data_IF_389433707137
#
_entry.id   IF_389433707137
#
_cell.length_a   1.000
_cell.length_b   1.000
_cell.length_c   1.000
_cell.angle_alpha   90.00
_cell.angle_beta   90.00
_cell.angle_gamma   90.00
#
_symmetry.space_group_name_H-M   'P 1'
#
loop_
_entity.id
_entity.type
_entity.pdbx_description
1 polymer ?
#
# COMPACT_ATOMS: atom_id res chain seq x y z
N UNK A 1 9.39 1.01 -3.76
CA UNK A 1 9.14 1.59 -2.28
C UNK A 1 9.92 2.64 -2.37
N UNK A 2 11.02 2.74 -2.95
CA UNK A 2 11.61 5.14 -2.25
C UNK A 2 10.71 5.83 -2.77
N UNK A 3 9.69 5.66 -3.34
CA UNK A 3 8.63 6.71 -3.43
C UNK A 3 7.68 6.87 -2.07
N UNK A 4 7.52 5.84 -2.28
CA UNK A 4 6.51 5.36 -0.93
C UNK A 4 6.66 5.88 0.11
N UNK A 5 8.45 5.42 0.99
CA UNK A 5 8.97 6.06 2.20
C UNK A 5 9.03 7.47 1.92
N UNK A 6 9.34 8.13 1.00
CA UNK A 6 9.50 9.48 0.58
C UNK A 6 7.84 10.38 0.96
N UNK A 7 7.10 9.45 0.39
CA UNK A 7 5.52 10.43 0.88
C UNK A 7 5.43 10.30 1.80
N UNK A 8 5.33 9.10 2.85
CA UNK A 8 5.13 8.84 4.23
C UNK A 8 5.62 9.77 5.03
N UNK A 9 6.96 9.32 5.01
CA UNK A 9 8.26 10.67 5.78
C UNK A 9 7.83 12.18 5.40
N UNK A 10 7.41 12.72 4.30
CA UNK A 10 6.54 13.54 3.88
C UNK A 10 5.38 14.22 5.03
N UNK A 11 4.47 13.58 4.60
CA UNK A 11 3.07 13.51 5.19
C UNK A 11 3.17 13.17 6.74
N UNK A 12 3.64 12.95 7.95
CA UNK A 12 4.18 13.04 8.84
C UNK A 12 5.02 14.45 9.47
N UNK A 13 6.28 14.63 8.49
CA UNK A 13 6.76 15.56 8.61
C UNK A 13 6.04 17.10 8.69
N UNK A 14 5.37 17.35 7.61
CA UNK A 14 4.26 18.52 7.17
C UNK A 14 3.03 18.23 8.12
N UNK A 15 2.49 17.19 9.02
CA UNK A 15 1.55 16.96 9.73
C UNK A 15 2.44 17.62 11.27
N UNK A 16 3.40 17.05 11.82
CA UNK A 16 3.62 17.78 12.68
C UNK A 16 4.33 19.52 12.88
N UNK A 17 4.75 19.84 11.47
CA UNK A 17 4.59 21.44 11.09
C UNK A 17 3.56 22.47 10.75
N UNK A 18 2.64 21.81 10.79
CA UNK A 18 1.53 22.08 10.49
C UNK A 18 0.31 22.03 11.29
N UNK A 19 0.00 21.08 11.95
CA UNK A 19 -0.69 20.98 12.54
C UNK A 19 -0.40 20.11 14.46
N UNK A 20 0.54 21.12 15.00
CA UNK A 20 1.44 20.57 16.23
C UNK A 20 0.46 20.72 17.19
N UNK A 21 -0.40 21.67 17.61
CA UNK A 21 -1.34 22.09 18.81
C UNK A 21 -2.34 21.06 18.26
N UNK A 22 -2.61 20.45 17.31
CA UNK A 22 -3.60 19.72 17.30
C UNK A 22 -3.31 18.38 17.91
N UNK A 23 -1.94 17.96 17.28
CA UNK A 23 -1.35 16.78 17.48
C UNK A 23 -0.56 16.27 19.04
N UNK A 24 -0.58 17.95 19.74
CA UNK A 24 -0.39 17.82 21.35
C UNK A 24 -2.01 18.00 22.22
N UNK A 25 -2.63 17.97 21.64
CA UNK A 25 -3.85 18.01 21.83
C UNK A 25 -4.33 16.34 22.26
N UNK A 26 -4.18 15.73 20.81
CA UNK A 26 -4.01 14.06 20.96
C UNK A 26 -2.93 13.26 21.29
N UNK A 27 -2.42 13.82 21.83
CA UNK A 27 -1.44 13.16 22.62
C UNK A 27 -1.43 13.34 23.70
N UNK A 28 -2.41 14.66 24.52
CA UNK A 28 -2.57 14.83 26.05
C UNK A 28 -3.61 13.44 26.41
N UNK A 29 -4.85 13.15 24.90
CA UNK A 29 -5.88 12.55 25.34
C UNK A 29 -6.20 11.09 24.92
N UNK A 30 -5.38 11.29 24.14
CA UNK A 30 -5.32 9.30 23.45
C UNK A 30 -3.83 8.65 23.89
N UNK A 31 -2.48 9.32 22.99
CA UNK A 31 -1.60 8.69 23.14
C UNK A 31 -0.16 9.53 23.40
N UNK A 32 0.24 9.58 24.39
CA UNK A 32 1.74 10.59 25.02
C UNK A 32 2.26 10.35 23.89
N UNK A 33 2.53 8.92 23.33
CA UNK A 33 4.02 8.80 22.52
C UNK A 33 3.56 9.31 21.33
N UNK A 34 2.31 9.28 20.05
CA UNK A 34 2.05 9.92 19.21
C UNK A 34 2.91 10.52 18.09
N UNK A 35 3.42 11.14 18.90
CA UNK A 35 4.24 13.05 18.46
C UNK A 35 5.49 12.52 18.09
N UNK A 36 6.75 11.54 19.23
CA UNK A 36 7.47 10.72 19.22
C UNK A 36 7.85 9.54 18.22
N UNK A 37 6.50 8.83 18.48
CA UNK A 37 6.58 7.98 16.92
C UNK A 37 6.27 8.78 15.48
N UNK A 38 5.91 9.78 15.52
CA UNK A 38 5.52 10.43 13.95
C UNK A 38 7.22 10.95 13.73
N UNK A 39 7.53 11.82 14.65
CA UNK A 39 9.06 12.32 14.65
C UNK A 39 10.34 11.20 14.23
N UNK A 40 10.08 9.69 14.40
CA UNK A 40 10.80 8.52 14.52
C UNK A 40 10.43 8.27 13.51
N UNK A 41 9.13 7.83 12.79
CA UNK A 41 9.11 7.64 11.61
C UNK A 41 9.39 8.50 10.29
N UNK A 42 9.38 9.65 10.58
CA UNK A 42 9.39 10.95 9.82
C UNK A 42 11.33 11.09 9.29
N UNK A 43 12.13 10.37 10.81
CA UNK A 43 13.76 10.59 10.38
C UNK A 43 14.44 9.05 10.34
N UNK A 44 13.81 7.93 10.54
CA UNK A 44 14.10 6.53 10.15
C UNK A 44 14.34 6.51 8.84
N UNK A 45 14.90 5.65 8.08
CA UNK A 45 15.08 5.10 7.07
C UNK A 45 14.36 3.29 7.08
N UNK A 46 13.30 3.12 5.77
CA UNK A 46 12.75 1.79 6.18
C UNK A 46 13.60 0.85 5.49
N UNK A 47 14.14 -0.18 6.91
CA UNK A 47 14.16 -1.52 6.30
C UNK A 47 13.63 -2.36 5.61
N UNK A 48 14.50 -2.79 4.01
CA UNK A 48 13.61 -3.82 3.07
C UNK A 48 14.31 -5.13 2.92
N UNK A 49 13.06 -5.76 3.79
CA UNK A 49 13.55 -6.98 3.70
C UNK A 49 12.69 -7.97 2.89
N UNK A 50 12.80 -8.95 2.21
CA UNK A 50 12.29 -9.66 1.58
C UNK A 50 11.06 -10.28 1.81
N UNK A 51 10.35 -10.76 1.16
CA UNK A 51 8.72 -11.55 1.96
C UNK A 51 9.49 -12.92 2.65
N UNK A 52 10.38 -13.61 1.71
CA UNK A 52 11.37 -15.23 2.45
C UNK A 52 12.02 -15.16 3.76
N UNK A 53 12.85 -13.59 3.80
CA UNK A 53 13.03 -13.14 5.18
C UNK A 53 12.37 -12.45 6.24
N UNK A 54 11.00 -11.94 5.64
CA UNK A 54 10.32 -11.82 6.75
C UNK A 54 9.76 -12.82 7.13
N UNK A 55 9.23 -13.78 6.19
CA UNK A 55 8.57 -15.76 7.04
C UNK A 55 9.76 -16.21 7.96
N UNK A 56 10.75 -16.37 7.37
CA UNK A 56 11.78 -16.67 8.74
C UNK A 56 12.17 -16.21 9.44
N UNK A 57 12.65 -14.79 9.74
CA UNK A 57 12.18 -13.69 10.97
C UNK A 57 10.50 -14.18 11.77
N UNK A 58 9.43 -14.46 11.13
CA UNK A 58 8.55 -14.55 11.64
C UNK A 58 8.09 -15.92 12.19
N UNK A 59 8.98 -17.11 11.82
CA UNK A 59 8.50 -18.36 12.52
C UNK A 59 10.07 -18.34 13.38
N UNK A 60 10.60 -17.41 13.45
CA UNK A 60 11.58 -17.77 14.69
C UNK A 60 10.73 -16.69 15.76
N UNK A 61 9.79 -15.94 15.51
CA UNK A 61 9.07 -14.80 16.48
C UNK A 61 8.07 -14.85 16.63
N UNK A 62 7.67 -15.91 17.20
CA UNK A 62 6.07 -16.61 17.51
C UNK A 62 4.93 -15.82 18.94
N UNK A 63 5.50 -14.64 18.87
CA UNK A 63 5.34 -13.64 20.03
C UNK A 63 4.45 -12.12 19.85
N UNK A 64 3.73 -11.75 18.32
CA UNK A 64 3.64 -10.31 18.42
C UNK A 64 2.29 -10.14 17.12
N UNK A 65 1.15 -9.98 17.65
CA UNK A 65 0.08 -10.14 17.34
C UNK A 65 -0.50 -8.50 16.46
N UNK A 66 0.50 -7.74 16.74
CA UNK A 66 -0.28 -6.01 16.21
C UNK A 66 0.96 -5.43 15.22
N UNK A 67 0.78 -5.72 14.39
CA UNK A 67 1.54 -5.29 13.04
C UNK A 67 0.79 -5.19 12.28
N UNK A 68 -0.13 -3.66 11.48
CA UNK A 68 -1.12 -3.94 10.54
C UNK A 68 -0.16 -2.97 9.22
N UNK A 69 -0.91 -3.54 8.14
CA UNK A 69 -0.10 -2.60 6.90
C UNK A 69 -0.42 -1.63 6.91
N UNK A 70 0.60 -0.87 6.33
CA UNK A 70 0.32 0.71 6.25
C UNK A 70 0.37 0.88 4.98
N UNK A 71 0.86 0.36 4.20
CA UNK A 71 1.43 0.73 2.61
C UNK A 71 1.43 -1.00 1.93
N UNK A 72 0.41 -0.94 0.58
CA UNK A 72 0.71 -2.01 -0.18
C UNK A 72 0.75 -1.49 -1.46
N UNK A 73 2.05 -2.36 -1.98
CA UNK A 73 2.65 -1.68 -3.48
C UNK A 73 3.18 -3.07 -4.31
N UNK A 74 3.11 -3.13 -5.87
CA UNK A 74 3.82 -4.16 -6.40
C UNK A 74 4.49 -3.67 -7.90
N UNK A 75 5.64 -3.51 -7.94
CA UNK A 75 5.66 -3.54 -9.85
C UNK A 75 4.83 -4.78 -10.14
N UNK A 76 4.11 -3.70 -11.54
CA UNK A 76 2.81 -4.79 -12.37
C UNK A 76 3.39 -4.89 -13.38
N UNK A 77 3.25 -6.15 -13.80
CA UNK A 77 3.79 -7.19 -15.14
C UNK A 77 4.23 -6.47 -15.96
N UNK A 78 5.49 -6.38 -16.44
CA UNK A 78 5.83 -5.94 -17.71
C UNK A 78 6.62 -6.78 -18.86
N UNK A 79 6.82 -8.26 -18.40
CA UNK A 79 8.11 -9.30 -18.97
C UNK A 79 7.31 -9.57 -20.09
N UNK A 80 8.31 -10.19 -20.98
CA UNK A 80 7.81 -11.02 -22.10
C UNK A 80 8.59 -12.39 -21.80
N UNK A 81 7.71 -12.98 -21.59
CA UNK A 81 8.30 -14.85 -21.67
C UNK A 81 7.53 -15.49 -22.59
N UNK A 82 7.66 -16.48 -23.59
CA UNK A 82 6.97 -17.56 -24.38
C UNK A 82 7.63 -17.65 -25.81
N UNK A 83 8.54 -18.73 -25.76
CA UNK A 83 8.73 -19.38 -27.22
C UNK A 83 7.86 -19.36 -28.24
N UNK A 84 6.96 -19.21 -28.77
CA UNK A 84 5.49 -18.85 -29.00
C UNK A 84 5.91 -17.81 -30.37
N UNK A 85 6.91 -17.45 -30.99
CA UNK A 85 7.36 -16.13 -31.32
C UNK A 85 6.38 -16.16 -32.81
N UNK A 86 5.77 -17.31 -33.00
CA UNK A 86 5.09 -17.24 -34.82
C UNK A 86 3.99 -17.55 -35.00
N UNK A 87 3.14 -16.61 -33.92
CA UNK A 87 1.72 -16.60 -34.27
C UNK A 87 1.42 -15.77 -32.74
N UNK A 88 0.78 -14.44 -33.06
CA UNK A 88 0.20 -12.78 -32.84
C UNK A 88 1.03 -12.08 -32.65
N UNK A 89 1.08 -10.89 -33.19
CA UNK A 89 2.09 -9.67 -33.60
C UNK A 89 1.61 -8.58 -32.51
N UNK A 90 1.34 -9.21 -30.87
CA UNK A 90 1.71 -8.99 -29.85
C UNK A 90 1.93 -9.27 -28.67
N UNK A 91 3.46 -9.10 -28.96
CA UNK A 91 4.60 -9.56 -27.89
C UNK A 91 5.20 -8.97 -26.41
N UNK A 92 3.68 -8.70 -26.16
CA UNK A 92 3.68 -8.02 -24.28
C UNK A 92 2.79 -8.31 -24.19
N UNK A 93 2.23 -9.19 -23.92
CA UNK A 93 0.27 -9.63 -23.78
C UNK A 93 0.62 -10.96 -23.05
N UNK A 94 1.58 -11.68 -23.06
CA UNK A 94 1.35 -13.26 -22.65
C UNK A 94 1.12 -13.04 -21.09
N UNK A 95 2.30 -12.44 -20.43
CA UNK A 95 2.34 -12.68 -18.75
C UNK A 95 1.08 -12.37 -18.07
N UNK A 96 0.24 -11.23 -18.32
CA UNK A 96 -0.79 -10.72 -17.93
C UNK A 96 -1.81 -11.39 -18.07
N UNK A 97 -2.07 -11.75 -19.82
CA UNK A 97 -3.32 -12.71 -20.53
C UNK A 97 -3.24 -13.84 -19.13
N UNK A 98 -2.05 -14.45 -19.38
CA UNK A 98 -1.95 -16.51 -18.98
C UNK A 98 -2.43 -15.99 -17.35
N UNK A 99 -2.07 -15.14 -16.99
CA UNK A 99 -2.29 -14.87 -15.51
C UNK A 99 -3.90 -14.38 -15.36
N UNK A 100 -4.26 -13.79 -16.18
CA UNK A 100 -5.61 -13.85 -16.07
C UNK A 100 -6.91 -15.41 -16.56
N UNK A 101 -5.98 -16.33 -17.84
CA UNK A 101 -6.94 -17.22 -17.97
C UNK A 101 -6.44 -18.22 -16.55
N UNK A 102 -5.50 -18.39 -15.99
CA UNK A 102 -4.97 -18.97 -15.08
C UNK A 102 -6.13 -19.19 -13.63
N UNK A 103 -6.50 -17.84 -13.26
CA UNK A 103 -7.70 -16.65 -12.81
C UNK A 103 -8.74 -17.38 -13.08
N UNK A 104 -8.78 -17.91 -14.14
CA UNK A 104 -10.27 -17.89 -14.71
C UNK A 104 -11.16 -17.00 -14.38
N UNK A 105 -10.81 -15.71 -15.01
CA UNK A 105 -11.15 -14.42 -14.98
C UNK A 105 -11.61 -14.30 -16.61
N UNK A 106 -12.88 -13.39 -17.01
CA UNK A 106 -13.33 -13.49 -17.83
C UNK A 106 -12.25 -12.14 -19.05
N UNK A 107 -12.17 -12.45 -20.19
CA UNK A 107 -11.22 -11.41 -20.80
C UNK A 107 -11.45 -10.17 -21.10
N UNK A 108 -12.86 -10.34 -21.45
CA UNK A 108 -13.56 -9.03 -21.93
C UNK A 108 -13.62 -8.10 -21.11
N UNK A 109 -13.56 -8.13 -20.01
CA UNK A 109 -13.51 -6.95 -19.23
C UNK A 109 -11.88 -5.99 -19.09
N UNK A 110 -11.53 -6.87 -19.45
CA UNK A 110 -10.25 -6.65 -19.51
C UNK A 110 -9.42 -6.11 -20.75
N UNK A 111 -10.09 -5.63 -21.72
CA UNK A 111 -9.38 -5.67 -23.18
C UNK A 111 -8.95 -4.43 -23.49
N UNK A 112 -9.11 -3.52 -22.27
CA UNK A 112 -8.65 -1.96 -22.38
C UNK A 112 -7.39 -1.61 -21.50
N UNK A 113 -7.29 -2.91 -20.63
CA UNK A 113 -6.34 -3.05 -19.47
C UNK A 113 -5.13 -3.30 -20.36
N UNK A 114 -5.54 -4.78 -21.14
CA UNK A 114 -4.52 -5.06 -21.94
C UNK A 114 -3.94 -4.30 -23.31
N UNK A 115 -4.63 -3.46 -23.64
CA UNK A 115 -4.36 -2.33 -24.81
C UNK A 115 -3.18 -1.15 -24.16
N UNK A 116 -3.37 -1.42 -22.51
CA UNK A 116 -2.38 -0.13 -22.27
C UNK A 116 -0.88 -0.92 -22.11
N UNK A 117 -0.49 -2.09 -22.66
CA UNK A 117 0.37 -3.03 -22.74
C UNK A 117 0.43 -2.91 -24.32
N UNK A 118 -0.34 -3.20 -25.19
CA UNK A 118 -0.39 -3.40 -26.55
C UNK A 118 0.39 -1.85 -27.35
N UNK A 119 0.50 -0.90 -27.09
CA UNK A 119 0.81 -0.13 -27.64
C UNK A 119 1.50 1.59 -26.28
N UNK A 120 3.27 0.99 -26.53
CA UNK A 120 3.98 1.89 -25.87
C UNK A 120 4.15 1.40 -24.40
N UNK A 121 4.23 0.27 -23.63
CA UNK A 121 4.32 -0.25 -22.61
C UNK A 121 5.92 0.70 -22.20
N UNK A 122 5.65 1.13 -20.49
CA UNK A 122 6.77 1.22 -20.14
C UNK A 122 7.06 0.81 -18.75
N UNK A 123 8.17 0.40 -18.30
CA UNK A 123 8.25 0.29 -16.79
C UNK A 123 7.56 0.85 -15.98
N UNK A 124 6.68 0.25 -14.88
CA UNK A 124 5.63 0.74 -14.02
C UNK A 124 5.62 0.28 -12.59
N UNK A 125 5.49 1.29 -11.68
CA UNK A 125 5.23 0.65 -10.26
C UNK A 125 4.16 1.34 -9.61
N UNK A 126 3.64 1.55 -9.08
CA UNK A 126 2.84 1.77 -8.21
C UNK A 126 2.29 1.24 -6.38
N UNK A 127 1.58 1.75 -5.39
CA UNK A 127 1.42 1.73 -4.00
C UNK A 127 -0.10 2.66 -3.98
N UNK A 128 -0.28 1.57 -3.08
CA UNK A 128 -1.90 2.10 -2.32
C UNK A 128 -1.51 2.79 -0.90
N UNK A 129 -1.69 3.87 -0.48
CA UNK A 129 -1.78 4.18 1.02
C UNK A 129 -3.23 4.44 1.58
N UNK A 130 -3.48 3.58 2.00
CA UNK A 130 -4.75 3.76 3.22
C UNK A 130 -4.46 5.50 3.86
N UNK A 131 -5.41 5.90 3.43
CA UNK A 131 -5.71 6.96 4.16
C UNK A 131 -6.42 7.45 5.94
N UNK A 132 -7.10 6.33 6.33
CA UNK A 132 -7.83 6.18 7.53
C UNK A 132 -7.04 5.29 8.20
N UNK A 133 -6.01 4.27 7.90
CA UNK A 133 -5.03 3.78 8.29
C UNK A 133 -3.81 4.78 8.72
N UNK A 134 -3.36 5.54 8.10
CA UNK A 134 -2.36 6.31 7.89
C UNK A 134 -2.46 7.31 9.18
N UNK A 135 -4.20 7.77 9.39
CA UNK A 135 -4.42 8.04 10.42
C UNK A 135 -4.41 7.60 12.03
N UNK A 136 -4.75 6.71 11.60
CA UNK A 136 -4.98 5.95 12.86
C UNK A 136 -3.88 5.81 13.78
N UNK A 137 -2.65 5.47 12.51
CA UNK A 137 -1.00 5.68 12.99
C UNK A 137 -0.51 7.02 13.84
N UNK A 138 -1.28 7.81 13.08
CA UNK A 138 -0.52 9.34 13.23
C UNK A 138 -1.36 9.86 14.83
N UNK A 139 -2.55 9.49 15.22
CA UNK A 139 -3.69 9.88 16.20
C UNK A 139 -3.11 8.89 17.57
N UNK A 140 -2.93 7.95 16.67
CA UNK A 140 -3.07 6.47 17.58
C UNK A 140 -4.62 6.16 18.33
N UNK A 141 -5.09 6.17 17.26
CA UNK A 141 -6.87 5.85 17.39
C UNK A 141 -6.88 4.51 17.25
N UNK A 142 -7.51 3.85 17.48
CA UNK A 142 -7.73 1.93 17.91
C UNK A 142 -8.36 1.96 16.57
N UNK A 143 -9.57 2.48 16.58
CA UNK A 143 -10.91 2.19 15.26
C UNK A 143 -10.91 3.24 14.06
N UNK A 144 -11.23 2.81 12.92
CA UNK A 144 -10.78 2.78 11.70
C UNK A 144 -12.16 3.93 11.61
N UNK A 145 -13.11 3.74 12.57
CA UNK A 145 -14.47 4.21 12.13
C UNK A 145 -14.30 5.86 13.09
N UNK A 146 -13.28 5.93 13.51
CA UNK A 146 -13.31 7.25 14.42
C UNK A 146 -12.51 7.91 14.04
N UNK A 147 -11.93 7.56 12.77
CA UNK A 147 -10.87 8.62 12.15
C UNK A 147 -11.66 8.70 10.62
N UNK A 148 -12.70 8.55 10.37
CA UNK A 148 -13.59 9.06 9.35
C UNK A 148 -15.25 9.80 9.56
N UNK A 149 -15.34 10.69 9.05
CA UNK A 149 -16.82 11.39 9.94
C UNK A 149 -18.17 10.68 9.90
N UNK A 150 -18.08 9.93 8.68
CA UNK A 150 -19.63 8.84 8.81
C UNK A 150 -19.00 7.77 7.69
N UNK A 151 -18.45 6.38 9.03
CA UNK A 151 -18.04 5.46 8.43
C UNK A 151 -19.33 4.65 7.74
N UNK A 152 -18.61 3.66 7.00
CA UNK A 152 -19.48 2.67 6.22
C UNK A 152 -19.19 1.41 6.63
N UNK A 153 -19.86 0.67 7.02
CA UNK A 153 -19.42 -0.68 7.52
C UNK A 153 -21.53 -2.01 6.94
N UNK A 154 -20.89 -2.95 7.42
CA UNK A 154 -22.09 -3.74 6.78
C UNK A 154 -22.95 -3.97 8.04
N UNK A 155 -24.90 -3.37 7.33
CA UNK A 155 -25.55 -2.66 8.78
C UNK A 155 -25.36 -1.50 9.08
N UNK A 156 -24.76 -0.08 8.73
CA UNK A 156 -24.71 1.12 8.59
C UNK A 156 -24.34 1.52 7.66
N UNK A 157 -24.97 2.74 7.08
CA UNK A 157 -25.17 3.49 5.79
C UNK A 157 -25.45 4.92 6.21
N UNK A 158 -25.74 5.15 7.14
CA UNK A 158 -26.36 6.63 7.69
C UNK A 158 -25.31 7.47 7.65
N UNK A 159 -26.19 8.90 7.33
CA UNK A 159 -25.65 10.49 7.73
C UNK A 159 -25.12 10.44 9.25
#
# INVERSE_FOLDING_TARGET
MKCAEAYVRFLYQWLLENCLDDMEFMADKFDKTCIERLRMVSSTHFERISYTEAVELLEDAVKWPEVGELNGGSQREERYKGYLAEVWECLCLIGLFLGIQEMGLPLEPYEWYLDLRRYGIVKHSGFGLGFERMLLFAIAIENIRDVIPFPRYPGRADL
#
